data_IF_058567703765
#
_entry.id   IF_058567703765
#
_cell.length_a   1.000
_cell.length_b   1.000
_cell.length_c   1.000
_cell.angle_alpha   90.00
_cell.angle_beta   90.00
_cell.angle_gamma   90.00
#
_symmetry.space_group_name_H-M   'P 1'
#
loop_
_entity.id
_entity.type
_entity.pdbx_description
1 polymer ?
#
# COMPACT_ATOMS: atom_id res chain seq x y z
N UNK A 1 -33.19 -1.62 63.02
CA UNK A 1 -32.49 -0.11 62.54
C UNK A 1 -31.60 -0.91 61.71
N UNK A 2 -31.74 -1.20 60.65
CA UNK A 2 -31.35 -0.48 59.15
C UNK A 2 -30.07 0.36 59.06
N UNK A 3 -29.48 -0.42 58.12
CA UNK A 3 -28.93 0.10 56.97
C UNK A 3 -27.50 1.52 57.15
N UNK A 4 -26.58 1.39 56.53
CA UNK A 4 -25.62 1.80 55.15
C UNK A 4 -24.54 0.73 54.98
N UNK A 5 -24.97 0.45 53.66
CA UNK A 5 -23.94 -0.13 52.78
C UNK A 5 -23.31 1.67 52.28
N UNK A 6 -22.00 1.78 51.85
CA UNK A 6 -21.80 2.15 51.06
C UNK A 6 -20.11 2.14 50.33
N UNK A 7 -20.40 1.46 49.05
CA UNK A 7 -19.34 0.80 47.83
C UNK A 7 -18.77 2.33 47.80
N UNK A 8 -17.13 2.60 48.14
CA UNK A 8 -16.55 3.69 47.43
C UNK A 8 -15.45 2.93 47.01
N UNK A 9 -15.57 2.14 45.39
CA UNK A 9 -13.83 1.69 45.23
C UNK A 9 -14.16 1.27 43.76
N UNK A 10 -14.57 1.97 42.78
CA UNK A 10 -14.79 1.20 41.52
C UNK A 10 -15.04 2.53 40.27
N UNK A 11 -15.01 3.67 40.74
CA UNK A 11 -15.33 4.59 39.30
C UNK A 11 -14.16 5.52 38.98
N UNK A 12 -12.72 5.53 39.23
CA UNK A 12 -11.46 5.92 39.03
C UNK A 12 -10.93 5.32 38.07
N UNK A 13 -10.66 3.84 37.75
CA UNK A 13 -10.08 3.03 36.94
C UNK A 13 -10.50 3.09 35.48
N UNK A 14 -12.07 3.32 35.41
CA UNK A 14 -12.66 3.16 34.09
C UNK A 14 -12.23 4.60 33.05
N UNK A 15 -12.28 5.63 34.20
CA UNK A 15 -12.19 6.85 33.16
C UNK A 15 -11.01 7.26 32.60
N UNK A 16 -9.53 6.54 33.36
CA UNK A 16 -8.25 6.67 32.97
C UNK A 16 -7.85 5.78 32.14
N UNK A 17 -8.64 4.94 32.09
CA UNK A 17 -8.08 3.82 30.97
C UNK A 17 -8.76 4.31 29.57
N UNK A 18 -9.92 5.14 30.05
CA UNK A 18 -11.06 5.62 28.63
C UNK A 18 -10.14 7.01 28.11
N UNK A 19 -9.91 7.43 28.72
CA UNK A 19 -8.84 8.30 28.39
C UNK A 19 -7.55 8.66 27.99
N UNK A 20 -6.89 7.80 28.17
CA UNK A 20 -5.43 7.14 27.83
C UNK A 20 -5.73 6.58 26.24
N UNK A 21 -6.50 5.77 26.29
CA UNK A 21 -6.86 5.33 24.74
C UNK A 21 -7.69 5.87 23.91
N UNK A 22 -8.03 7.56 24.45
CA UNK A 22 -8.56 8.32 23.31
C UNK A 22 -7.66 9.09 22.87
N UNK A 23 -6.19 8.99 22.77
CA UNK A 23 -4.90 9.65 22.20
C UNK A 23 -3.93 8.14 22.30
N UNK A 24 -4.28 7.75 21.70
CA UNK A 24 -3.16 6.42 21.14
C UNK A 24 -2.93 7.14 19.44
N UNK A 25 -1.35 7.63 19.51
CA UNK A 25 -1.05 8.00 18.16
C UNK A 25 -0.58 7.28 17.06
N UNK A 26 -0.87 5.34 17.54
CA UNK A 26 -0.69 5.08 16.70
C UNK A 26 -2.29 4.20 16.04
N UNK A 27 -3.09 5.03 17.07
CA UNK A 27 -4.35 4.47 15.96
C UNK A 27 -4.84 4.85 14.92
N UNK A 28 -4.34 6.21 14.67
CA UNK A 28 -4.17 6.95 13.18
C UNK A 28 -3.65 6.14 12.12
N UNK A 29 -2.75 5.19 12.71
CA UNK A 29 -1.58 4.26 11.38
C UNK A 29 -2.81 3.34 11.31
N UNK A 30 -3.46 3.38 12.48
CA UNK A 30 -4.03 1.14 12.33
C UNK A 30 -5.30 1.16 11.21
N UNK A 31 -6.12 3.09 11.87
CA UNK A 31 -7.29 3.18 10.91
C UNK A 31 -6.72 3.07 9.45
N UNK A 32 -5.80 3.63 9.06
CA UNK A 32 -5.13 4.22 7.96
C UNK A 32 -4.63 2.53 7.18
N UNK A 33 -3.94 1.70 8.17
CA UNK A 33 -3.40 0.21 7.69
C UNK A 33 -5.23 -0.48 7.25
N UNK A 34 -6.34 -0.69 8.56
CA UNK A 34 -7.77 -1.02 7.81
C UNK A 34 -8.23 -0.48 6.99
N UNK A 35 -8.29 0.51 6.41
CA UNK A 35 -8.38 1.66 5.15
C UNK A 35 -7.58 0.90 4.49
N UNK A 36 -6.56 0.38 4.14
CA UNK A 36 -5.88 -0.14 2.71
C UNK A 36 -6.06 -2.25 2.97
N UNK A 37 -6.43 -2.22 3.93
CA UNK A 37 -7.42 -3.38 3.35
C UNK A 37 -8.60 -3.79 3.01
N UNK A 38 -9.46 -2.30 3.29
CA UNK A 38 -11.21 -2.61 2.54
C UNK A 38 -10.76 -1.84 1.21
N UNK A 39 -9.83 -1.37 0.97
CA UNK A 39 -9.44 -1.07 -0.57
C UNK A 39 -8.93 -1.98 -0.97
N UNK A 40 -8.04 -2.98 -0.36
CA UNK A 40 -7.14 -3.85 -1.17
C UNK A 40 -8.68 -5.05 -1.40
N UNK A 41 -9.62 -5.15 -0.31
CA UNK A 41 -11.02 -6.27 -0.81
C UNK A 41 -11.96 -5.55 -1.54
N UNK A 42 -12.59 -4.69 -1.28
CA UNK A 42 -13.84 -3.67 -1.74
C UNK A 42 -13.30 -2.82 -2.63
N UNK A 43 -12.19 -2.54 -2.77
CA UNK A 43 -12.01 -1.06 -4.06
C UNK A 43 -12.42 0.36 -3.29
N UNK A 44 -12.15 1.74 -4.15
CA UNK A 44 -12.16 2.39 -3.96
C UNK A 44 -13.55 3.12 -4.18
N UNK A 45 -14.70 2.06 -4.76
CA UNK A 45 -16.00 2.45 -4.69
C UNK A 45 -16.33 1.95 -3.51
N UNK A 46 -15.76 0.45 -2.69
CA UNK A 46 -16.40 -0.08 -1.57
C UNK A 46 -16.03 0.29 -0.35
N UNK A 47 -15.24 1.48 0.20
CA UNK A 47 -14.84 2.24 1.01
C UNK A 47 -15.96 2.67 2.10
N UNK A 48 -15.87 2.93 3.25
CA UNK A 48 -16.68 3.58 4.01
C UNK A 48 -16.21 3.69 5.22
N UNK A 49 -16.65 4.71 6.12
CA UNK A 49 -15.86 4.71 7.46
C UNK A 49 -16.04 4.22 8.76
N UNK A 50 -17.65 3.51 8.01
CA UNK A 50 -18.30 2.26 8.95
C UNK A 50 -17.29 1.17 9.05
N UNK A 51 -17.55 0.37 7.43
CA UNK A 51 -16.01 -0.58 6.99
C UNK A 51 -14.96 -0.52 7.62
N UNK A 52 -14.19 0.57 7.47
CA UNK A 52 -12.61 0.97 8.24
C UNK A 52 -12.96 0.65 9.70
N UNK A 53 -13.76 0.91 10.40
CA UNK A 53 -14.30 1.17 11.82
C UNK A 53 -14.43 0.26 12.08
N UNK A 54 -14.79 -0.79 11.90
CA UNK A 54 -15.28 -2.67 11.94
C UNK A 54 -13.59 -3.33 11.56
N UNK A 55 -12.93 -2.60 10.51
CA UNK A 55 -12.18 -3.20 10.17
C UNK A 55 -10.61 -2.89 10.98
N UNK A 56 -10.55 -1.97 11.48
CA UNK A 56 -9.72 -1.53 12.79
C UNK A 56 -9.89 -2.11 14.14
N UNK A 57 -11.27 -2.42 14.43
CA UNK A 57 -12.13 -2.62 15.40
C UNK A 57 -11.93 -1.20 16.69
N UNK A 58 -12.54 -0.30 16.24
CA UNK A 58 -12.44 0.97 17.02
C UNK A 58 -13.96 1.94 16.64
N UNK A 59 -14.50 2.46 17.44
CA UNK A 59 -15.78 2.84 17.58
C UNK A 59 -16.02 4.26 16.16
N UNK A 60 -17.10 4.32 15.12
CA UNK A 60 -17.24 4.92 13.92
C UNK A 60 -16.36 6.24 14.20
N UNK A 61 -17.01 7.16 15.63
CA UNK A 61 -16.71 8.37 15.84
C UNK A 61 -15.16 8.43 16.02
N UNK A 62 -14.95 7.76 16.25
CA UNK A 62 -13.00 7.53 16.54
C UNK A 62 -12.36 7.76 14.82
N UNK A 63 -12.84 7.14 13.70
CA UNK A 63 -12.51 7.55 12.52
C UNK A 63 -12.74 8.83 11.79
N UNK A 64 -14.16 9.34 12.61
CA UNK A 64 -14.77 10.53 11.97
C UNK A 64 -14.04 11.52 12.76
N UNK A 65 -13.22 11.47 13.75
CA UNK A 65 -12.55 12.47 14.48
C UNK A 65 -11.04 12.41 13.94
N UNK A 66 -10.53 11.48 13.32
CA UNK A 66 -9.47 11.64 12.94
C UNK A 66 -9.18 11.79 11.51
N UNK A 67 -10.49 11.96 10.62
CA UNK A 67 -10.77 11.92 9.25
C UNK A 67 -11.81 12.83 8.71
N UNK A 68 -11.98 13.97 8.60
CA UNK A 68 -13.13 14.74 8.15
C UNK A 68 -14.26 14.35 6.96
N UNK A 69 -13.41 13.09 5.85
CA UNK A 69 -13.98 13.03 5.03
C UNK A 69 -13.44 11.57 4.07
N UNK A 70 -14.29 10.39 3.62
CA UNK A 70 -13.93 9.50 3.02
C UNK A 70 -12.72 9.84 1.96
N UNK A 71 -12.54 10.83 1.50
CA UNK A 71 -11.73 11.37 0.43
C UNK A 71 -10.47 11.56 1.05
N UNK A 72 -10.44 12.55 2.28
CA UNK A 72 -9.55 12.30 3.15
C UNK A 72 -8.79 11.08 3.83
N UNK A 73 -9.31 10.06 4.23
CA UNK A 73 -8.99 9.26 4.78
C UNK A 73 -8.30 8.12 3.23
N UNK A 74 -8.90 7.94 2.30
CA UNK A 74 -8.35 7.39 1.33
C UNK A 74 -6.99 7.71 0.76
N UNK A 75 -7.24 9.03 0.51
CA UNK A 75 -5.94 10.11 0.30
C UNK A 75 -4.60 9.56 1.25
N UNK A 76 -4.57 9.78 2.59
CA UNK A 76 -3.46 9.67 3.59
C UNK A 76 -3.74 8.48 3.35
N UNK A 77 -4.69 7.04 3.22
CA UNK A 77 -3.98 5.55 3.34
C UNK A 77 -3.10 5.45 2.09
N UNK A 78 -3.72 6.28 0.83
CA UNK A 78 -2.55 5.50 -0.31
C UNK A 78 -1.51 6.64 -0.26
N UNK A 79 -1.35 7.60 0.29
CA UNK A 79 0.12 7.93 0.92
C UNK A 79 0.97 7.35 1.63
N UNK A 80 0.75 6.58 2.48
CA UNK A 80 1.04 5.94 3.39
C UNK A 80 1.25 4.41 2.70
N UNK A 81 0.76 3.94 1.47
CA UNK A 81 0.82 2.93 0.81
C UNK A 81 2.18 3.37 0.21
N UNK A 82 1.90 4.65 -0.58
CA UNK A 82 3.22 4.98 -1.40
C UNK A 82 4.54 4.66 -1.05
N UNK A 83 4.27 5.49 0.53
CA UNK A 83 5.56 5.58 1.47
C UNK A 83 6.27 4.40 1.70
N UNK A 84 5.18 3.13 2.11
CA UNK A 84 5.47 2.06 2.51
C UNK A 84 6.22 1.06 0.81
N UNK A 85 5.60 1.47 0.11
CA UNK A 85 6.04 0.84 -1.30
C UNK A 85 7.14 1.43 -1.90
N UNK A 86 7.67 2.41 -1.54
CA UNK A 86 9.07 3.12 -1.96
C UNK A 86 9.70 2.49 -1.05
N UNK A 87 9.42 2.60 0.24
CA UNK A 87 10.99 1.76 0.93
C UNK A 87 11.38 0.47 0.70
N UNK A 88 10.14 -0.88 0.46
CA UNK A 88 10.26 -2.04 -0.01
C UNK A 88 10.69 -2.43 -1.53
N UNK A 89 10.18 -1.08 -2.40
CA UNK A 89 11.12 -1.48 -3.60
C UNK A 89 11.80 -1.29 -3.19
N UNK A 90 12.95 0.08 -3.40
CA UNK A 90 14.16 -0.29 -2.66
C UNK A 90 14.74 -0.77 -2.31
N UNK A 91 14.39 -1.36 -1.25
CA UNK A 91 15.25 -2.67 -0.16
C UNK A 91 15.78 -3.62 -1.20
N UNK A 92 14.39 -4.21 -2.38
CA UNK A 92 14.54 -5.29 -2.83
C UNK A 92 15.82 -5.33 -3.84
N UNK A 93 16.24 -3.73 -4.26
CA UNK A 93 17.51 -3.47 -5.10
C UNK A 93 18.70 -3.71 -4.26
N UNK A 94 18.77 -4.31 -3.23
CA UNK A 94 19.64 -3.77 -1.95
C UNK A 94 21.08 -4.48 -2.18
N UNK A 95 20.92 -6.22 -2.83
CA UNK A 95 21.45 -7.40 -2.70
C UNK A 95 21.75 -7.16 -4.58
N UNK A 96 21.04 -6.40 -5.19
CA UNK A 96 21.77 -6.34 -7.21
C UNK A 96 23.25 -5.89 -7.07
N UNK A 97 23.87 -6.54 -7.11
CA UNK A 97 25.65 -6.47 -7.99
C UNK A 97 25.68 -6.74 -9.04
N UNK A 98 25.07 -7.50 -10.17
CA UNK A 98 25.12 -7.72 -11.26
C UNK A 98 23.76 -8.03 -12.01
N UNK A 99 23.92 -7.74 -13.57
CA UNK A 99 23.00 -7.82 -14.24
C UNK A 99 22.07 -8.76 -13.92
N UNK A 100 22.72 -9.72 -13.66
CA UNK A 100 21.89 -11.44 -13.45
C UNK A 100 20.40 -10.95 -12.25
N UNK A 101 21.24 -10.92 -10.94
CA UNK A 101 20.54 -10.49 -10.08
C UNK A 101 19.70 -9.69 -10.43
N UNK A 102 19.55 -8.03 -11.26
CA UNK A 102 18.57 -7.44 -11.72
C UNK A 102 17.87 -7.93 -11.88
N UNK A 103 17.51 -8.58 -13.14
CA UNK A 103 16.86 -9.36 -14.00
C UNK A 103 16.08 -10.57 -12.97
N UNK A 104 16.71 -11.28 -12.16
CA UNK A 104 15.85 -12.06 -11.07
C UNK A 104 15.01 -11.03 -10.42
N UNK A 105 15.46 -10.07 -9.90
CA UNK A 105 14.81 -9.37 -9.38
C UNK A 105 13.31 -8.76 -9.77
N UNK A 106 13.13 -8.26 -10.84
CA UNK A 106 12.43 -8.15 -11.46
C UNK A 106 11.86 -8.86 -11.93
N UNK A 107 11.71 -10.88 -12.49
CA UNK A 107 11.32 -11.71 -12.24
C UNK A 107 10.26 -11.96 -11.32
N UNK A 108 10.88 -11.82 -10.13
CA UNK A 108 9.81 -12.13 -8.89
C UNK A 108 9.55 -10.57 -8.47
N UNK A 109 9.64 -9.64 -8.69
CA UNK A 109 9.07 -8.82 -9.25
C UNK A 109 7.50 -8.75 -10.07
N UNK A 110 7.07 -9.16 -11.09
CA UNK A 110 6.31 -9.52 -12.17
C UNK A 110 5.34 -10.46 -11.21
N UNK A 111 6.15 -11.35 -11.08
CA UNK A 111 5.68 -13.14 -9.93
C UNK A 111 4.94 -12.73 -9.12
N UNK A 112 5.43 -12.37 -8.34
CA UNK A 112 4.93 -12.08 -6.73
C UNK A 112 4.43 -13.37 -6.29
N UNK A 113 4.32 -12.78 -4.79
CA UNK A 113 3.82 -13.88 -3.79
C UNK A 113 2.15 -13.42 -3.56
N UNK A 114 1.61 -13.60 -2.51
CA UNK A 114 0.06 -13.55 -2.10
C UNK A 114 -0.08 -12.18 -1.44
N UNK A 115 0.95 -11.61 -1.12
CA UNK A 115 1.66 -10.22 -0.25
C UNK A 115 1.70 -9.05 -1.48
N UNK A 116 2.38 -9.57 -2.63
CA UNK A 116 2.55 -8.60 -3.84
C UNK A 116 0.95 -8.79 -4.46
N UNK A 117 0.64 -9.69 -4.39
CA UNK A 117 -0.69 -9.78 -5.27
C UNK A 117 -1.79 -8.29 -4.73
N UNK A 118 -1.90 -8.50 -3.62
CA UNK A 118 -2.53 -7.69 -2.30
C UNK A 118 -1.96 -6.37 -2.90
N UNK A 119 -0.45 -6.15 -2.94
CA UNK A 119 0.15 -4.53 -3.19
C UNK A 119 -0.21 -4.31 -4.37
N UNK A 120 -0.06 -5.05 -5.21
CA UNK A 120 -1.05 -4.68 -6.73
C UNK A 120 -1.97 -4.22 -7.09
N UNK A 121 -3.07 -4.68 -6.93
CA UNK A 121 -3.97 -4.35 -6.20
C UNK A 121 -4.61 -3.06 -5.70
N UNK A 122 -3.98 -2.54 -4.58
CA UNK A 122 -4.04 -1.49 -4.06
C UNK A 122 -3.63 -0.19 -4.81
N UNK A 123 -1.78 -0.82 -5.49
CA UNK A 123 -1.31 0.17 -6.64
C UNK A 123 -2.56 0.55 -7.99
N UNK A 124 -3.15 -0.46 -8.17
CA UNK A 124 -4.26 -0.37 -9.36
C UNK A 124 -5.45 0.60 -9.15
N UNK A 125 -5.94 0.72 -7.42
CA UNK A 125 -6.84 1.04 -7.50
C UNK A 125 -6.82 2.54 -7.38
N UNK A 126 -5.35 2.77 -6.89
CA UNK A 126 -4.55 4.21 -6.74
C UNK A 126 -4.88 4.71 -8.12
N UNK A 127 -4.32 4.17 -8.97
CA UNK A 127 -3.98 4.14 -10.31
C UNK A 127 -5.58 4.94 -11.20
N UNK A 128 -6.41 4.09 -10.80
CA UNK A 128 -7.60 4.35 -11.57
C UNK A 128 -8.65 5.55 -11.17
N UNK A 129 -8.21 5.45 -9.57
CA UNK A 129 -8.81 6.69 -8.89
C UNK A 129 -8.13 7.91 -9.28
N UNK A 130 -6.78 7.96 -9.97
CA UNK A 130 -5.63 9.27 -9.82
C UNK A 130 -6.07 9.96 -11.40
N UNK A 131 -6.46 8.82 -12.09
CA UNK A 131 -7.39 9.77 -13.33
C UNK A 131 -8.30 10.29 -13.00
N UNK A 132 -9.24 10.69 -12.07
CA UNK A 132 -9.78 11.44 -11.94
C UNK A 132 -9.80 12.73 -10.58
N UNK A 133 -9.09 12.44 -9.72
CA UNK A 133 -8.04 12.94 -8.90
C UNK A 133 -6.64 13.72 -9.10
N UNK A 134 -6.39 15.04 -8.91
CA UNK A 134 -4.90 15.63 -9.02
C UNK A 134 -4.18 15.23 -7.96
N UNK A 135 -5.19 15.27 -6.73
CA UNK A 135 -4.20 14.95 -5.44
C UNK A 135 -3.55 13.53 -5.34
N UNK A 136 -4.25 12.73 -6.11
CA UNK A 136 -3.69 11.44 -5.70
C UNK A 136 -2.87 11.19 -7.04
N UNK A 137 -3.01 11.78 -8.54
CA UNK A 137 -2.13 11.92 -9.10
C UNK A 137 -0.48 12.51 -8.97
N UNK A 138 -0.50 13.28 -7.88
CA UNK A 138 0.62 13.65 -7.30
C UNK A 138 1.21 12.16 -6.62
N UNK A 139 0.98 11.42 -6.16
CA UNK A 139 1.21 10.46 -5.37
C UNK A 139 1.60 9.14 -6.50
N UNK A 140 0.95 9.52 -7.45
CA UNK A 140 1.48 8.24 -8.77
C UNK A 140 2.80 9.11 -9.06
N UNK A 141 2.60 10.03 -9.52
CA UNK A 141 4.09 10.94 -10.04
C UNK A 141 5.27 10.49 -9.41
N UNK A 142 4.76 10.89 -7.58
CA UNK A 142 6.20 10.63 -7.44
C UNK A 142 6.58 9.12 -7.01
N UNK A 143 5.36 7.69 -6.90
CA UNK A 143 6.11 6.88 -6.94
C UNK A 143 6.86 6.20 -7.88
N UNK A 144 5.94 6.82 -9.45
CA UNK A 144 6.95 6.59 -11.08
C UNK A 144 8.10 7.33 -10.82
N UNK A 145 8.23 8.33 -10.16
CA UNK A 145 9.99 8.84 -10.10
C UNK A 145 10.86 8.36 -9.35
N UNK A 146 10.67 7.99 -7.97
CA UNK A 146 11.03 7.31 -6.98
C UNK A 146 11.40 5.30 -7.75
N UNK A 147 10.51 5.07 -8.15
CA UNK A 147 10.70 3.66 -9.20
C UNK A 147 11.53 3.61 -10.34
N UNK A 148 11.69 5.13 -11.14
CA UNK A 148 12.35 4.87 -12.42
C UNK A 148 13.89 5.21 -11.50
N UNK A 149 13.85 5.92 -10.63
CA UNK A 149 15.18 6.67 -10.12
C UNK A 149 16.01 5.01 -9.50
N UNK A 150 15.36 4.23 -9.12
CA UNK A 150 15.89 2.76 -8.50
C UNK A 150 16.51 1.67 -9.84
N UNK A 151 15.52 2.02 -10.91
CA UNK A 151 16.03 1.16 -11.84
C UNK A 151 16.95 1.83 -12.58
N UNK A 152 17.01 3.27 -12.72
CA UNK A 152 18.30 3.64 -13.60
C UNK A 152 19.21 3.70 -12.94
N UNK A 153 19.40 3.88 -11.33
CA UNK A 153 20.83 3.60 -10.85
C UNK A 153 21.85 1.78 -11.63
N UNK A 154 20.93 0.99 -12.33
CA UNK A 154 21.33 0.22 -13.53
C UNK A 154 21.12 0.16 -14.61
N UNK A 155 19.89 0.91 -15.00
CA UNK A 155 20.01 0.29 -16.83
C UNK A 155 20.24 1.78 -17.24
N UNK A 156 19.93 2.83 -16.29
CA UNK A 156 20.23 4.56 -17.42
C UNK A 156 19.13 5.23 -17.17
N UNK A 157 18.40 6.12 -17.36
CA UNK A 157 17.02 6.71 -17.62
C UNK A 157 16.13 6.06 -18.00
N UNK A 158 16.59 6.01 -19.39
CA UNK A 158 15.71 5.43 -20.70
C UNK A 158 15.05 4.28 -20.68
N UNK A 159 16.23 3.09 -20.30
CA UNK A 159 15.76 1.95 -19.77
C UNK A 159 15.07 1.63 -18.99
N UNK A 160 15.52 2.63 -18.05
CA UNK A 160 14.75 2.40 -16.20
C UNK A 160 13.17 2.82 -16.58
N UNK A 161 12.41 4.07 -17.59
CA UNK A 161 11.45 4.29 -17.76
C UNK A 161 11.08 3.07 -18.70
N UNK A 162 11.16 2.79 -20.38
CA UNK A 162 10.63 1.50 -20.60
C UNK A 162 10.33 0.44 -19.73
N UNK A 163 11.37 -0.07 -18.62
CA UNK A 163 11.25 -1.16 -18.02
C UNK A 163 9.77 -0.69 -16.76
N UNK A 164 10.08 0.26 -16.15
CA UNK A 164 9.17 0.36 -15.59
C UNK A 164 7.67 0.53 -15.83
N UNK A 165 7.74 1.28 -17.40
CA UNK A 165 6.09 0.88 -17.39
C UNK A 165 5.92 -0.70 -18.14
N UNK A 166 6.76 -1.38 -18.98
CA UNK A 166 6.55 -2.99 -18.95
C UNK A 166 6.17 -3.92 -17.89
N UNK A 167 6.96 -3.33 -16.68
CA UNK A 167 6.76 -4.17 -15.35
C UNK A 167 5.57 -3.66 -15.01
N UNK A 168 4.67 -2.63 -14.67
CA UNK A 168 3.10 -2.41 -15.04
C UNK A 168 2.02 -3.05 -15.30
N UNK A 169 2.64 -2.92 -17.27
CA UNK A 169 1.75 -3.76 -17.72
C UNK A 169 2.00 -5.20 -17.24
N UNK A 170 2.99 -6.04 -17.26
CA UNK A 170 3.01 -7.07 -16.93
C UNK A 170 2.75 -7.99 -15.07
N UNK A 171 2.58 -6.38 -14.25
CA UNK A 171 1.99 -7.43 -13.21
C UNK A 171 0.08 -6.88 -13.21
N UNK A 172 0.05 -5.83 -14.02
CA UNK A 172 -1.72 -6.18 -14.36
C UNK A 172 -1.95 -7.33 -15.04
N UNK A 173 -1.48 -7.73 -16.39
CA UNK A 173 -1.34 -9.43 -16.60
C UNK A 173 -1.68 -10.39 -15.86
N UNK A 174 -0.56 -10.35 -15.03
CA UNK A 174 -0.41 -11.60 -13.94
C UNK A 174 -1.89 -11.92 -13.17
N UNK A 175 -2.29 -10.42 -12.45
CA UNK A 175 -2.96 -10.45 -11.99
C UNK A 175 -4.43 -10.85 -12.52
N UNK A 176 -4.81 -10.68 -13.57
CA UNK A 176 -5.81 -10.91 -14.30
C UNK A 176 -5.96 -12.61 -14.90
N UNK A 177 -4.73 -12.80 -14.99
CA UNK A 177 -4.62 -14.01 -16.04
C UNK A 177 -5.41 -15.32 -15.05
N UNK A 178 -6.01 -16.24 -16.05
CA UNK A 178 -6.37 -17.30 -15.29
C UNK A 178 -5.75 -18.70 -15.44
N UNK A 179 -4.37 -18.18 -16.11
CA UNK A 179 -3.50 -19.10 -16.49
C UNK A 179 -1.69 -19.14 -15.98
N UNK A 180 -1.18 -19.72 -15.37
CA UNK A 180 -0.13 -19.28 -15.06
C UNK A 180 1.27 -18.55 -16.11
N UNK A 181 1.50 -17.46 -16.16
CA UNK A 181 2.51 -16.87 -17.03
C UNK A 181 3.86 -17.72 -16.71
N UNK A 182 4.49 -18.16 -17.91
CA UNK A 182 5.93 -18.89 -17.39
C UNK A 182 7.15 -17.90 -17.19
N UNK A 183 7.75 -18.25 -16.39
CA UNK A 183 8.51 -17.51 -16.07
C UNK A 183 10.04 -16.79 -16.77
N UNK A 184 10.04 -17.88 -17.80
CA UNK A 184 10.92 -17.79 -18.69
C UNK A 184 10.09 -16.89 -19.86
N UNK A 185 9.27 -16.38 -19.93
CA UNK A 185 8.29 -15.53 -20.68
C UNK A 185 8.19 -14.38 -20.14
N UNK A 186 8.49 -13.72 -18.79
CA UNK A 186 8.80 -12.73 -18.04
C UNK A 186 9.93 -11.90 -18.30
N UNK A 187 11.25 -13.15 -18.42
CA UNK A 187 12.28 -13.28 -18.15
C UNK A 187 13.10 -12.44 -19.48
N UNK A 188 12.34 -13.13 -20.43
CA UNK A 188 12.69 -12.98 -21.97
C UNK A 188 12.14 -11.57 -21.91
N UNK A 189 11.26 -11.10 -21.89
CA UNK A 189 10.79 -9.64 -21.90
C UNK A 189 11.72 -8.66 -21.16
N UNK A 190 11.98 -8.92 -20.36
CA UNK A 190 12.83 -8.05 -19.29
C UNK A 190 14.01 -7.69 -20.29
N UNK A 191 14.54 -9.07 -20.44
CA UNK A 191 16.24 -9.21 -21.43
C UNK A 191 16.46 -8.20 -22.17
N UNK A 192 15.13 -8.27 -23.31
CA UNK A 192 14.93 -8.07 -24.47
C UNK A 192 14.57 -6.19 -24.15
N UNK A 193 14.62 -5.48 -23.07
CA UNK A 193 13.81 -4.48 -22.97
C UNK A 193 15.16 -3.40 -22.37
N UNK A 194 15.89 -4.15 -21.54
CA UNK A 194 17.30 -4.28 -21.18
C UNK A 194 18.16 -3.64 -22.47
N UNK A 195 18.01 -4.97 -23.25
CA UNK A 195 19.07 -4.29 -24.86
C UNK A 195 20.10 -5.14 -24.34
N UNK A 196 21.33 -5.47 -25.37
CA UNK A 196 22.87 -6.07 -24.89
C UNK A 196 23.59 -5.83 -23.91
N UNK A 197 24.16 -6.41 -23.02
CA UNK A 197 24.98 -6.16 -22.04
C UNK A 197 26.19 -4.91 -22.35
N UNK A 198 26.26 -4.03 -21.91
CA UNK A 198 27.30 -3.07 -22.39
C UNK A 198 27.97 -3.45 -21.58
#
# INVERSE_FOLDING_TARGET
MREKETSEGQETADGEGRRTRRHDPRRREHVLDAALDVLAEDGVAGITHRKVAARADVPLGSVTYHFASLTELCTRAFARYVEQRSTEYEALFAVVTSREDLIEVLVEQVRGGPSRHRSAVLGFELHLAALRDPALRALTQEWTRSSRAVLARFTGPEAAARLDALLEGMIMHTLLSTEREPREEIRAAIMQTLGPGR
#
